data_IF_788333444833
#
_entry.id   IF_788333444833
#
_cell.length_a   1.000
_cell.length_b   1.000
_cell.length_c   1.000
_cell.angle_alpha   90.00
_cell.angle_beta   90.00
_cell.angle_gamma   90.00
#
_symmetry.space_group_name_H-M   'P 1'
#
loop_
_entity.id
_entity.type
_entity.pdbx_description
1 polymer ?
#
# COMPACT_ATOMS: atom_id res chain seq x y z
N UNK A 1 -20.82 -39.86 44.10
CA UNK A 1 -20.06 -38.18 43.69
C UNK A 1 -18.96 -38.89 42.04
N UNK A 2 -19.35 -38.14 41.16
CA UNK A 2 -18.97 -38.20 39.95
C UNK A 2 -19.05 -36.67 39.73
N UNK A 3 -17.57 -35.53 40.02
CA UNK A 3 -17.89 -34.68 39.41
C UNK A 3 -17.96 -34.47 37.90
N UNK A 4 -18.89 -33.57 37.37
CA UNK A 4 -18.69 -33.54 36.00
C UNK A 4 -17.24 -32.16 36.02
N UNK A 5 -16.52 -32.45 35.30
CA UNK A 5 -15.35 -31.70 34.95
C UNK A 5 -15.55 -30.69 33.94
N UNK A 6 -16.42 -29.62 34.37
CA UNK A 6 -16.41 -28.73 33.58
C UNK A 6 -15.11 -28.35 32.80
N UNK A 7 -15.20 -28.53 31.52
CA UNK A 7 -14.08 -27.42 30.73
C UNK A 7 -14.55 -26.14 30.76
N UNK A 8 -13.01 -25.29 31.65
CA UNK A 8 -13.02 -24.16 31.79
C UNK A 8 -12.91 -23.63 29.79
N UNK A 9 -13.85 -22.33 30.00
CA UNK A 9 -13.88 -22.15 28.50
C UNK A 9 -12.84 -21.92 28.30
N UNK A 10 -12.04 -21.72 27.03
CA UNK A 10 -10.70 -21.80 26.54
C UNK A 10 -10.78 -20.27 26.26
N UNK A 11 -9.72 -19.95 26.64
CA UNK A 11 -9.37 -18.88 26.61
C UNK A 11 -9.85 -18.09 25.31
N UNK A 12 -10.23 -16.97 24.87
CA UNK A 12 -10.63 -16.38 23.41
C UNK A 12 -9.50 -15.84 22.61
N UNK A 13 -8.85 -16.80 21.48
CA UNK A 13 -7.91 -16.39 20.98
C UNK A 13 -8.03 -15.25 20.55
N UNK A 14 -6.69 -14.57 20.05
CA UNK A 14 -6.87 -13.29 19.60
C UNK A 14 -5.61 -13.23 18.38
N UNK A 15 -5.96 -12.92 17.06
CA UNK A 15 -7.18 -12.79 15.97
C UNK A 15 -8.08 -14.47 16.67
N UNK A 16 -9.76 -13.45 16.69
CA UNK A 16 -11.09 -14.85 16.66
C UNK A 16 -10.82 -15.66 15.30
N UNK A 17 -10.81 -16.76 15.12
CA UNK A 17 -10.66 -17.18 13.69
C UNK A 17 -11.63 -17.24 13.09
N UNK A 18 -11.99 -16.74 11.40
CA UNK A 18 -12.93 -16.63 11.18
C UNK A 18 -13.98 -18.27 10.99
N UNK A 19 -15.41 -18.13 10.61
CA UNK A 19 -15.97 -19.51 10.78
C UNK A 19 -15.30 -20.53 9.25
N UNK A 20 -14.95 -20.25 8.54
CA UNK A 20 -14.53 -21.24 7.53
C UNK A 20 -13.03 -21.38 7.97
N UNK A 21 -12.20 -20.81 8.76
CA UNK A 21 -11.47 -21.68 9.60
C UNK A 21 -11.17 -22.70 10.11
N UNK A 22 -12.75 -22.46 11.00
CA UNK A 22 -13.09 -23.39 12.22
C UNK A 22 -13.15 -24.65 11.44
N UNK A 23 -14.11 -24.34 10.51
CA UNK A 23 -14.97 -25.22 9.41
C UNK A 23 -13.57 -26.39 8.70
N UNK A 24 -12.43 -25.93 8.57
CA UNK A 24 -10.60 -26.41 7.62
C UNK A 24 -10.37 -26.94 8.98
N UNK A 25 -9.98 -26.17 9.99
CA UNK A 25 -9.78 -27.35 11.22
C UNK A 25 -10.35 -28.72 11.61
N UNK A 26 -11.37 -28.55 11.22
CA UNK A 26 -12.10 -30.33 11.53
C UNK A 26 -12.05 -31.01 10.57
N UNK A 27 -11.61 -30.47 9.17
CA UNK A 27 -11.31 -31.40 8.06
C UNK A 27 -9.86 -31.53 7.92
N UNK A 28 -9.05 -31.35 8.82
CA UNK A 28 -7.34 -30.89 8.73
C UNK A 28 -7.05 -30.77 10.11
N UNK A 29 -6.93 -32.19 11.19
CA UNK A 29 -6.71 -31.70 12.11
C UNK A 29 -5.31 -31.96 12.53
N UNK A 30 -4.83 -31.56 13.80
CA UNK A 30 -2.99 -31.58 14.10
C UNK A 30 -2.11 -30.76 12.70
N UNK A 31 -3.30 -29.81 11.71
CA UNK A 31 -2.59 -28.80 11.03
C UNK A 31 -2.35 -26.97 11.55
N UNK A 32 -1.66 -26.63 10.66
CA UNK A 32 -1.74 -25.32 10.47
C UNK A 32 -2.53 -24.92 9.38
N UNK A 33 -3.42 -23.43 10.00
CA UNK A 33 -4.03 -23.15 8.56
C UNK A 33 -3.41 -21.26 8.46
N UNK A 34 -3.13 -21.65 7.60
CA UNK A 34 -2.54 -19.96 7.03
C UNK A 34 -3.49 -18.23 6.76
N UNK A 35 -3.49 -17.62 7.52
CA UNK A 35 -4.03 -16.60 7.31
C UNK A 35 -3.39 -15.70 6.28
N UNK A 36 -3.67 -15.77 4.70
CA UNK A 36 -2.99 -15.33 3.53
C UNK A 36 -3.54 -13.18 4.06
N UNK A 37 -2.94 -12.01 3.62
CA UNK A 37 -3.59 -11.00 3.92
C UNK A 37 -4.48 -11.03 2.18
N UNK A 38 -5.73 -10.14 2.43
CA UNK A 38 -6.72 -10.26 1.86
C UNK A 38 -6.30 -9.51 0.58
N UNK A 39 -5.45 -8.43 0.46
CA UNK A 39 -4.30 -8.07 -0.39
C UNK A 39 -3.49 -8.93 -1.60
N UNK A 40 -3.35 -9.84 -1.50
CA UNK A 40 -2.36 -10.94 -2.19
C UNK A 40 -3.05 -10.88 -3.28
N UNK A 41 -2.38 -11.54 -4.10
CA UNK A 41 -3.30 -11.63 -6.16
C UNK A 41 -2.51 -12.43 -6.13
N UNK A 42 -1.80 -13.57 -6.09
CA UNK A 42 -0.90 -14.05 -6.52
C UNK A 42 -1.47 -15.49 -6.91
N UNK A 43 -1.18 -16.40 -7.84
CA UNK A 43 -1.24 -17.73 -7.74
C UNK A 43 -0.76 -18.60 -6.89
N UNK A 44 -1.35 -19.85 -6.61
CA UNK A 44 -1.34 -21.13 -5.70
C UNK A 44 -1.03 -20.50 -4.24
N UNK A 45 -0.28 -21.48 -3.61
CA UNK A 45 0.42 -20.77 -1.98
C UNK A 45 0.57 -19.25 -2.24
N UNK A 46 0.18 -18.25 -0.60
CA UNK A 46 0.61 -17.47 -0.77
C UNK A 46 2.23 -17.51 -0.30
N UNK A 47 3.32 -16.66 -0.84
CA UNK A 47 4.29 -16.55 -0.23
C UNK A 47 4.62 -16.32 1.29
N UNK A 48 5.56 -16.66 1.97
CA UNK A 48 5.52 -16.40 3.75
C UNK A 48 5.20 -14.66 3.88
N UNK A 49 5.87 -13.92 3.17
CA UNK A 49 5.68 -12.26 3.27
C UNK A 49 4.26 -11.62 3.26
N UNK A 50 3.30 -12.72 2.40
CA UNK A 50 1.89 -12.09 2.76
C UNK A 50 0.96 -12.77 3.32
N UNK A 51 1.27 -13.59 4.37
CA UNK A 51 0.94 -14.57 5.29
C UNK A 51 1.02 -13.71 6.59
N UNK A 52 -0.41 -13.79 7.40
CA UNK A 52 -0.23 -12.31 8.25
C UNK A 52 -0.05 -12.95 9.33
N UNK A 53 -0.26 -14.94 9.72
CA UNK A 53 -0.09 -15.37 11.03
C UNK A 53 -0.68 -17.25 10.53
N UNK A 54 -0.80 -17.48 11.31
CA UNK A 54 -1.55 -19.69 11.72
C UNK A 54 -2.05 -19.93 12.71
N UNK A 55 -3.20 -20.12 12.64
CA UNK A 55 -3.86 -20.94 13.64
C UNK A 55 -3.26 -22.59 13.27
N UNK A 56 -3.18 -23.15 14.75
CA UNK A 56 -3.33 -24.77 14.77
C UNK A 56 -4.30 -25.13 15.54
N UNK A 57 -4.78 -26.29 14.59
CA UNK A 57 -5.92 -27.39 15.50
C UNK A 57 -4.83 -28.18 15.61
N UNK A 58 -5.68 -28.45 16.61
CA UNK A 58 -5.38 -30.23 17.35
C UNK A 58 -6.00 -31.52 16.42
N UNK A 59 -5.99 -32.75 17.35
CA UNK A 59 -6.04 -33.94 17.10
C UNK A 59 -7.73 -34.07 16.61
N UNK A 60 -8.92 -32.89 17.55
CA UNK A 60 -9.74 -33.23 17.40
C UNK A 60 -10.58 -32.00 16.36
N UNK A 61 -9.57 -31.60 15.75
CA UNK A 61 -9.91 -30.73 14.54
C UNK A 61 -10.15 -28.97 15.28
N UNK A 62 -10.05 -28.79 16.52
CA UNK A 62 -10.54 -27.53 17.08
C UNK A 62 -9.25 -27.14 17.15
N UNK A 63 -9.42 -25.27 17.00
CA UNK A 63 -8.38 -24.63 16.60
C UNK A 63 -7.86 -24.29 18.50
N UNK A 64 -6.59 -24.29 18.37
CA UNK A 64 -5.74 -24.05 20.12
C UNK A 64 -5.33 -22.49 20.21
N UNK A 65 -4.25 -22.79 19.10
CA UNK A 65 -3.46 -21.66 19.36
C UNK A 65 -3.40 -20.71 17.84
N UNK A 66 -2.31 -19.16 18.20
CA UNK A 66 -2.76 -18.54 16.77
C UNK A 66 -0.86 -17.80 17.14
N UNK A 67 -0.09 -18.02 15.83
CA UNK A 67 1.34 -17.53 15.86
C UNK A 67 1.59 -16.59 14.62
N UNK A 68 1.79 -15.49 14.99
CA UNK A 68 1.80 -14.34 14.40
C UNK A 68 3.33 -14.58 13.42
N UNK A 69 2.94 -14.41 12.20
CA UNK A 69 4.38 -14.40 11.70
C UNK A 69 4.80 -13.21 11.04
N UNK A 70 6.18 -13.43 11.66
CA UNK A 70 7.30 -12.33 10.93
C UNK A 70 7.65 -11.90 10.44
N UNK A 71 7.51 -12.47 9.40
CA UNK A 71 8.11 -11.90 8.09
C UNK A 71 7.09 -11.69 7.27
N UNK A 72 5.68 -11.25 7.77
CA UNK A 72 4.30 -10.71 7.27
C UNK A 72 4.88 -9.01 6.79
N UNK A 73 4.50 -8.93 5.62
CA UNK A 73 4.65 -7.41 5.36
C UNK A 73 3.33 -7.00 4.85
N UNK A 74 2.37 -5.69 6.01
CA UNK A 74 1.05 -5.52 6.26
C UNK A 74 1.22 -5.07 4.79
N UNK A 75 -0.26 -4.89 4.12
CA UNK A 75 -1.02 -4.57 2.70
C UNK A 75 -1.32 -3.08 3.31
N UNK A 76 -1.24 -2.05 2.62
CA UNK A 76 -2.35 -0.74 2.77
C UNK A 76 -3.26 -0.62 3.68
N UNK A 77 -3.94 -1.96 3.61
CA UNK A 77 -5.41 -1.86 4.47
C UNK A 77 -4.65 -1.97 5.99
N UNK A 78 -3.73 -3.29 5.92
CA UNK A 78 -3.53 -3.74 7.38
C UNK A 78 -2.44 -2.78 8.00
N UNK A 79 -1.69 -1.91 7.56
CA UNK A 79 -1.22 -0.55 7.78
C UNK A 79 -2.22 0.70 8.39
N UNK A 80 -3.43 0.16 8.12
CA UNK A 80 -4.18 1.49 8.34
C UNK A 80 -4.44 2.33 7.28
N UNK A 81 -3.78 2.81 6.43
CA UNK A 81 -4.12 3.62 5.25
C UNK A 81 -5.52 3.75 4.88
N UNK A 82 -5.54 4.91 4.49
CA UNK A 82 -7.51 5.40 3.75
C UNK A 82 -7.30 4.81 2.61
N UNK A 83 -8.46 4.35 1.87
CA UNK A 83 -8.55 4.01 0.82
C UNK A 83 -8.22 5.11 -0.14
N UNK A 84 -7.14 4.54 -1.12
CA UNK A 84 -6.65 5.46 -2.41
C UNK A 84 -7.75 6.28 -2.97
N UNK A 85 -7.10 7.81 -3.23
CA UNK A 85 -8.11 8.79 -3.91
C UNK A 85 -7.99 8.72 -5.29
N UNK A 86 -7.59 8.62 -5.86
CA UNK A 86 -7.48 7.96 -7.53
C UNK A 86 -6.15 6.92 -7.48
N UNK A 87 -6.35 6.36 -8.90
CA UNK A 87 -5.43 4.84 -9.35
C UNK A 87 -3.55 5.34 -8.91
N UNK A 88 -3.09 6.86 -8.80
CA UNK A 88 -2.53 6.62 -8.75
C UNK A 88 -1.85 6.62 -7.81
N UNK A 89 -2.56 6.54 -6.68
CA UNK A 89 -2.62 7.02 -4.87
C UNK A 89 -2.58 5.25 -4.91
N UNK A 90 -3.45 4.63 -5.57
CA UNK A 90 -3.53 3.33 -5.36
C UNK A 90 -2.27 2.19 -5.59
N UNK A 91 -1.75 3.40 -6.94
CA UNK A 91 -0.07 2.62 -6.86
C UNK A 91 0.98 2.84 -6.32
N UNK A 92 1.08 3.89 -5.39
CA UNK A 92 2.10 4.39 -4.56
C UNK A 92 2.05 3.51 -3.27
N UNK A 93 0.63 3.47 -2.88
CA UNK A 93 0.27 2.55 -1.99
C UNK A 93 0.76 1.11 -1.52
N UNK A 94 0.29 0.51 -2.80
CA UNK A 94 0.68 -0.86 -3.05
C UNK A 94 2.37 -1.07 -3.47
N UNK A 95 2.54 -0.23 -4.19
CA UNK A 95 4.15 0.13 -4.53
C UNK A 95 4.89 -0.50 -3.12
N UNK A 96 4.76 0.81 -2.39
CA UNK A 96 5.35 1.03 -1.15
C UNK A 96 5.33 -0.25 0.29
N UNK A 97 4.14 -1.18 0.06
CA UNK A 97 3.86 -2.11 0.74
C UNK A 97 4.67 -4.00 0.16
N UNK A 98 4.75 -3.52 -1.43
CA UNK A 98 5.61 -5.00 -1.91
C UNK A 98 4.19 -5.53 -2.77
N UNK A 99 2.76 -4.88 -2.58
CA UNK A 99 1.85 -5.45 -3.23
C UNK A 99 2.08 -5.07 -4.61
N UNK A 100 2.68 -4.15 -5.14
CA UNK A 100 2.42 -4.02 -6.89
C UNK A 100 3.74 -3.59 -6.76
N UNK A 101 4.22 -3.59 -8.16
CA UNK A 101 5.40 -3.34 -8.94
C UNK A 101 5.46 -1.66 -8.63
N UNK A 102 6.65 -1.22 -9.00
CA UNK A 102 7.23 0.66 -8.58
C UNK A 102 6.47 1.22 -9.93
N UNK A 103 6.63 0.11 -11.06
CA UNK A 103 6.24 0.98 -12.25
C UNK A 103 5.01 0.92 -12.67
N UNK A 104 4.30 0.59 -11.81
CA UNK A 104 2.57 0.73 -12.23
C UNK A 104 2.26 2.26 -11.37
N UNK A 105 3.36 2.77 -10.93
CA UNK A 105 2.91 4.48 -10.86
C UNK A 105 3.73 5.14 -11.70
N UNK A 106 4.87 4.51 -12.09
CA UNK A 106 4.92 5.21 -13.80
C UNK A 106 3.74 5.38 -14.99
N UNK A 107 3.23 3.80 -15.16
CA UNK A 107 1.98 4.11 -15.99
C UNK A 107 1.14 4.60 -15.67
N UNK A 108 0.48 4.89 -14.25
CA UNK A 108 -0.71 5.55 -13.86
C UNK A 108 -0.57 7.29 -14.02
N UNK A 109 1.13 7.22 -13.83
CA UNK A 109 1.32 8.59 -13.98
C UNK A 109 1.39 8.89 -15.91
N UNK A 110 1.43 8.41 -16.37
CA UNK A 110 1.35 8.67 -18.10
C UNK A 110 0.28 9.11 -18.62
N UNK A 111 0.20 10.18 -19.35
CA UNK A 111 -1.08 11.14 -19.47
C UNK A 111 -1.80 11.71 -18.23
N UNK A 112 -1.55 11.75 -17.56
CA UNK A 112 -2.18 11.68 -16.23
C UNK A 112 -1.79 13.61 -16.04
N UNK A 113 -2.78 14.25 -15.78
CA UNK A 113 -2.84 15.79 -14.97
C UNK A 113 -2.36 15.54 -13.24
N UNK A 114 -1.80 16.51 -12.79
CA UNK A 114 -1.12 16.53 -11.41
C UNK A 114 -1.42 18.42 -10.90
N UNK A 115 -1.70 18.19 -9.79
CA UNK A 115 -1.50 19.71 -9.25
C UNK A 115 -0.42 20.25 -8.78
N UNK A 116 0.26 20.88 -9.05
CA UNK A 116 1.61 21.22 -8.25
C UNK A 116 1.85 22.97 -7.69
N UNK A 117 1.96 23.25 -6.51
CA UNK A 117 2.15 23.94 -6.11
C UNK A 117 2.63 25.19 -6.43
N UNK A 118 2.95 26.50 -6.44
CA UNK A 118 3.38 27.33 -7.18
C UNK A 118 4.06 28.72 -6.47
N UNK A 119 4.66 29.40 -6.61
CA UNK A 119 5.10 30.44 -5.72
C UNK A 119 4.47 31.94 -6.38
N UNK A 120 5.06 32.89 -5.93
CA UNK A 120 4.11 33.93 -6.29
C UNK A 120 4.50 34.77 -7.54
N UNK A 121 5.74 34.07 -8.02
CA UNK A 121 5.97 34.43 -9.42
C UNK A 121 5.77 33.24 -10.56
N UNK A 122 4.48 32.17 -9.67
CA UNK A 122 3.86 30.96 -11.30
C UNK A 122 5.29 30.02 -10.82
N UNK A 123 6.77 30.31 -10.17
CA UNK A 123 7.39 28.91 -10.67
C UNK A 123 6.62 27.97 -9.56
N UNK A 124 6.71 26.65 -10.15
CA UNK A 124 6.65 25.51 -8.87
C UNK A 124 7.83 25.74 -7.81
N UNK A 125 6.96 25.34 -6.21
CA UNK A 125 7.38 24.91 -5.17
C UNK A 125 8.22 23.94 -4.80
N UNK A 126 9.69 24.35 -4.69
CA UNK A 126 10.81 23.65 -4.63
C UNK A 126 10.85 22.85 -2.76
N UNK A 127 11.12 21.66 -2.32
CA UNK A 127 11.20 21.20 -1.04
C UNK A 127 12.10 20.31 -1.22
N UNK A 128 12.34 19.95 0.32
CA UNK A 128 12.87 18.67 0.41
C UNK A 128 12.45 17.82 1.09
N UNK A 129 12.44 16.36 0.51
CA UNK A 129 11.50 15.33 0.80
C UNK A 129 12.27 14.95 2.08
N UNK A 130 11.70 13.69 2.78
CA UNK A 130 12.03 13.45 4.17
C UNK A 130 13.36 12.68 4.33
N UNK A 131 14.12 12.21 3.15
CA UNK A 131 15.12 11.61 2.89
C UNK A 131 16.48 12.96 2.41
N UNK A 132 15.98 14.02 2.64
CA UNK A 132 16.97 15.22 2.03
C UNK A 132 17.18 15.25 0.32
N UNK A 133 16.38 14.58 -0.28
CA UNK A 133 15.78 14.38 -1.81
C UNK A 133 15.22 16.14 -2.21
N UNK A 134 16.07 16.74 -2.97
CA UNK A 134 15.02 18.23 -3.70
C UNK A 134 14.45 17.53 -4.56
N UNK A 135 13.10 18.33 -4.06
CA UNK A 135 11.51 17.96 -4.85
C UNK A 135 10.80 18.79 -5.47
N UNK A 136 9.86 18.97 -6.02
CA UNK A 136 8.72 18.98 -6.17
C UNK A 136 7.34 18.87 -5.85
N UNK A 137 6.63 19.14 -5.19
CA UNK A 137 5.83 18.52 -4.38
C UNK A 137 4.30 17.91 -5.21
N UNK A 138 3.73 17.64 -6.02
CA UNK A 138 3.21 17.14 -6.93
C UNK A 138 1.74 16.30 -5.74
N UNK A 139 0.27 17.02 -7.06
CA UNK A 139 -1.13 16.16 -6.21
C UNK A 139 -1.89 15.62 -7.31
N UNK A 140 -2.27 14.18 -6.57
CA UNK A 140 -2.38 13.86 -8.17
C UNK A 140 -4.39 13.87 -7.63
N UNK A 141 -4.66 13.94 -6.37
CA UNK A 141 -6.44 14.43 -5.93
C UNK A 141 -6.39 15.50 -5.29
N UNK A 142 -7.64 15.86 -5.17
CA UNK A 142 -7.86 17.26 -4.29
C UNK A 142 -7.37 17.27 -2.93
N UNK A 143 -7.79 16.02 -2.51
CA UNK A 143 -7.71 15.36 -1.28
C UNK A 143 -6.56 15.77 -0.91
N UNK A 144 -5.60 15.32 -1.39
CA UNK A 144 -4.13 15.48 -1.21
C UNK A 144 -3.39 17.04 -1.12
N UNK A 145 -4.10 17.63 -2.18
CA UNK A 145 -4.11 19.08 -2.10
C UNK A 145 -4.48 19.70 -1.61
N UNK A 146 -5.82 19.51 -0.45
CA UNK A 146 -6.14 20.25 -0.32
C UNK A 146 -5.71 19.90 1.92
N UNK A 147 -5.09 19.01 1.89
CA UNK A 147 -4.43 18.65 3.03
C UNK A 147 -3.35 19.36 2.86
N UNK A 148 -2.43 19.65 2.28
CA UNK A 148 -0.95 20.72 1.80
C UNK A 148 -1.42 22.05 2.54
N UNK A 149 -2.82 22.40 2.18
CA UNK A 149 -3.05 23.87 2.36
C UNK A 149 -4.04 24.59 1.66
N UNK A 150 -3.58 25.69 1.18
CA UNK A 150 -4.78 26.76 1.10
C UNK A 150 -3.89 27.70 0.28
N UNK A 151 -3.15 26.77 -0.78
CA UNK A 151 -2.11 27.23 -1.24
C UNK A 151 -2.37 27.42 -3.27
N UNK A 152 -1.68 28.60 -3.69
CA UNK A 152 -1.95 28.76 -4.88
C UNK A 152 -1.25 27.29 -5.36
N UNK A 153 -1.89 26.89 -6.57
CA UNK A 153 -1.71 25.86 -7.33
C UNK A 153 -1.95 25.68 -9.29
N UNK A 154 -1.14 24.93 -9.94
CA UNK A 154 -1.91 25.20 -11.30
C UNK A 154 -1.61 23.68 -11.55
N UNK A 155 -2.93 22.99 -12.26
CA UNK A 155 -2.74 21.74 -13.00
C UNK A 155 -2.11 21.81 -13.89
N UNK A 156 -1.40 21.07 -14.38
CA UNK A 156 -0.24 20.85 -15.62
C UNK A 156 -0.32 18.89 -16.15
N UNK A 157 -0.48 18.62 -17.22
CA UNK A 157 -0.06 17.25 -17.75
C UNK A 157 1.64 17.20 -16.99
N UNK A 158 1.43 15.81 -16.68
CA UNK A 158 2.82 15.17 -16.21
C UNK A 158 4.11 15.48 -17.13
N UNK A 159 3.96 15.84 -18.37
CA UNK A 159 4.66 16.05 -19.61
C UNK A 159 5.34 16.78 -19.07
N UNK A 160 4.30 18.49 -19.01
CA UNK A 160 4.72 19.54 -19.04
C UNK A 160 5.54 20.04 -17.87
N UNK A 161 5.01 19.67 -17.05
CA UNK A 161 5.57 19.55 -15.48
C UNK A 161 7.34 18.82 -15.46
N UNK A 162 7.53 18.05 -16.20
CA UNK A 162 8.97 18.01 -16.26
C UNK A 162 9.77 18.62 -16.86
N UNK A 163 9.30 19.34 -18.03
CA UNK A 163 10.33 20.76 -18.42
C UNK A 163 9.87 21.83 -17.74
N UNK A 164 9.77 21.99 -16.37
CA UNK A 164 9.65 23.15 -15.39
C UNK A 164 10.36 22.56 -14.30
N UNK A 165 10.34 21.20 -14.01
CA UNK A 165 11.48 20.16 -12.89
C UNK A 165 12.75 20.97 -13.17
N UNK A 166 13.28 21.56 -12.24
CA UNK A 166 14.92 22.07 -12.21
C UNK A 166 15.85 20.48 -12.21
N UNK A 167 16.69 20.73 -12.64
CA UNK A 167 17.80 19.51 -12.68
C UNK A 167 18.25 19.02 -11.52
N UNK A 168 18.23 18.12 -11.22
CA UNK A 168 18.67 17.27 -9.79
C UNK A 168 17.50 17.06 -9.01
N UNK A 169 16.15 17.92 -9.28
CA UNK A 169 14.73 17.83 -8.66
C UNK A 169 14.19 16.42 -8.68
N UNK A 170 13.82 15.62 -7.92
CA UNK A 170 12.46 14.35 -7.82
C UNK A 170 11.25 15.54 -8.60
N UNK A 171 9.71 14.45 -8.53
CA UNK A 171 8.98 14.84 -8.17
C UNK A 171 8.49 14.44 -6.80
N UNK A 172 7.79 14.51 -5.76
CA UNK A 172 7.44 14.32 -4.99
C UNK A 172 5.96 13.60 -4.30
N UNK A 173 5.41 12.95 -4.81
CA UNK A 173 4.06 12.68 -5.05
C UNK A 173 2.90 12.32 -4.73
N UNK A 174 2.38 13.29 -3.83
CA UNK A 174 1.03 13.19 -2.87
C UNK A 174 1.88 13.12 -1.03
N UNK A 175 2.81 14.32 -1.70
CA UNK A 175 3.57 14.43 -0.21
C UNK A 175 2.44 14.89 1.39
N UNK A 176 1.30 15.04 1.29
CA UNK A 176 0.12 14.66 2.35
C UNK A 176 -0.56 13.67 2.62
N UNK A 177 -0.24 12.35 1.89
CA UNK A 177 -0.96 11.30 2.32
C UNK A 177 -0.19 10.76 3.35
N UNK A 178 -1.20 9.72 3.44
CA UNK A 178 -0.54 9.10 4.84
C UNK A 178 0.59 8.17 4.25
N UNK A 179 0.90 7.96 2.73
CA UNK A 179 2.22 7.51 2.41
C UNK A 179 2.28 8.36 0.90
N UNK A 180 3.20 8.95 0.52
CA UNK A 180 3.90 9.85 -0.63
C UNK A 180 5.09 9.05 -1.35
N UNK A 181 5.61 9.33 -2.68
CA UNK A 181 6.25 8.67 -3.29
C UNK A 181 7.34 9.66 -3.75
N UNK A 182 8.65 9.71 -3.80
CA UNK A 182 9.91 10.46 -4.28
C UNK A 182 10.33 9.49 -5.72
N UNK A 183 9.74 10.16 -6.58
CA UNK A 183 10.50 9.72 -8.26
C UNK A 183 11.13 10.64 -8.73
N UNK A 184 12.35 9.89 -8.83
CA UNK A 184 13.10 10.39 -9.84
C UNK A 184 12.60 11.58 -11.41
N UNK A 185 13.67 12.14 -11.94
CA UNK A 185 12.84 12.86 -13.09
C UNK A 185 13.92 12.21 -13.79
N UNK A 186 14.70 12.04 -14.00
CA UNK A 186 15.71 11.22 -14.64
C UNK A 186 15.58 9.83 -15.87
N UNK A 187 15.22 10.58 -16.94
CA UNK A 187 14.29 8.97 -17.27
C UNK A 187 12.97 8.90 -17.57
N UNK A 188 12.35 9.72 -16.89
CA UNK A 188 11.05 10.00 -16.27
C UNK A 188 10.44 10.16 -17.56
N UNK A 189 10.87 10.84 -18.27
CA UNK A 189 9.74 11.29 -19.54
C UNK A 189 10.02 10.68 -20.82
N UNK A 190 10.99 9.51 -20.95
CA UNK A 190 10.84 8.42 -21.68
C UNK A 190 10.35 7.03 -21.44
N UNK A 191 10.37 7.15 -19.78
CA UNK A 191 9.57 5.85 -19.28
C UNK A 191 8.17 6.39 -19.79
N UNK A 192 7.09 7.54 -19.56
CA UNK A 192 5.92 8.12 -19.72
C UNK A 192 5.79 8.03 -21.25
N UNK A 193 6.73 8.61 -22.11
CA UNK A 193 6.82 8.14 -23.51
C UNK A 193 6.32 6.79 -24.11
N UNK A 194 7.37 5.80 -23.37
CA UNK A 194 6.85 4.62 -23.76
C UNK A 194 5.38 3.55 -23.89
N UNK A 195 4.86 4.32 -22.37
CA UNK A 195 3.95 3.78 -21.77
C UNK A 195 2.04 4.20 -22.86
N UNK A 196 2.72 4.87 -23.36
CA UNK A 196 1.25 5.65 -24.47
C UNK A 196 1.33 4.78 -25.68
N UNK A 197 1.99 3.71 -26.17
CA UNK A 197 2.08 2.77 -27.19
C UNK A 197 0.89 1.96 -26.67
N UNK A 198 0.10 1.46 -28.16
CA UNK A 198 -0.86 0.48 -28.09
C UNK A 198 -0.55 -0.98 -27.71
N UNK A 199 -1.17 -0.95 -26.26
CA UNK A 199 -1.56 -2.39 -25.54
C UNK A 199 -2.59 -3.07 -26.90
#
# INVERSE_FOLDING_TARGET
>A
MSESGAQAPAAPLDPEPPQEYVEAARLAPDHWLYLPDPAWRGEGPPPDWAVVGQWRSDSDGTIVEWEDNPEYRPSPEAMGWPEPADEIDRAIQLATTGYGPAEDVTAALSGAEVAVLVTADGEPVRVSAPDGTPAVPVYTSARHLHAAGRLAFENLPVSILLTRVPAGHALYLNSSAAVGMVLPTEGLADLLARGTGPG
#
